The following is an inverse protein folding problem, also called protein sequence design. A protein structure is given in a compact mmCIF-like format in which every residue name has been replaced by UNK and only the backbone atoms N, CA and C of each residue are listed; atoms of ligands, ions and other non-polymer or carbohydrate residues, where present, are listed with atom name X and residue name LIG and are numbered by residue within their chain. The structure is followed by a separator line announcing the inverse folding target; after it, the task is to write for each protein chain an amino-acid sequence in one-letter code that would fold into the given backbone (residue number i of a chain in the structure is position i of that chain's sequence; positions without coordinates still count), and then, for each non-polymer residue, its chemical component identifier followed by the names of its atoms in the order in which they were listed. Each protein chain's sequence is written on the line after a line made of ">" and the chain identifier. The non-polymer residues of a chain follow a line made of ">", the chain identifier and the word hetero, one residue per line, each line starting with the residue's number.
data_IF_620373483713
#
_entry.id   IF_620373483713
#
_cell.length_a   1.000
_cell.length_b   1.000
_cell.length_c   1.000
_cell.angle_alpha   90.00
_cell.angle_beta   90.00
_cell.angle_gamma   90.00
#
_symmetry.space_group_name_H-M   'P 1'
#
loop_
_entity.id
_entity.type
_entity.pdbx_description
1 polymer ?
#
# COMPACT_ATOMS: atom_id res chain seq x y z
N UNK A 1 23.68 11.71 -9.97
CA UNK A 1 23.04 12.59 -9.17
C UNK A 1 21.05 12.37 -9.29
N UNK A 2 20.64 11.17 -9.26
CA UNK A 2 19.14 11.29 -9.53
C UNK A 2 18.55 10.48 -8.07
N UNK A 3 17.38 10.80 -7.52
CA UNK A 3 16.65 9.96 -6.59
C UNK A 3 16.98 10.37 -5.17
N UNK A 4 17.47 11.25 -4.45
CA UNK A 4 16.66 11.07 -2.83
C UNK A 4 15.68 12.31 -2.55
N UNK A 5 15.51 13.16 -3.13
CA UNK A 5 14.57 14.24 -3.05
C UNK A 5 12.69 13.91 -3.55
N UNK A 6 12.65 13.01 -4.79
CA UNK A 6 11.82 12.24 -5.08
C UNK A 6 11.57 11.40 -4.61
N UNK A 7 12.24 10.59 -3.73
CA UNK A 7 11.71 9.91 -2.43
C UNK A 7 11.38 9.80 -1.53
N UNK A 8 12.34 10.90 -1.25
CA UNK A 8 11.37 11.33 0.39
C UNK A 8 9.93 12.01 -0.03
N UNK A 9 9.84 12.52 -0.67
CA UNK A 9 8.61 13.26 -1.16
C UNK A 9 7.31 12.03 -1.46
N UNK A 10 7.90 10.85 -2.02
CA UNK A 10 7.02 9.86 -2.09
C UNK A 10 6.54 9.46 -0.73
N UNK A 11 7.79 9.06 0.02
CA UNK A 11 7.42 8.55 1.44
C UNK A 11 6.60 9.19 1.96
N UNK A 12 6.79 10.38 1.73
CA UNK A 12 5.69 11.83 2.58
C UNK A 12 4.34 11.29 2.24
N UNK A 13 4.19 11.57 1.02
CA UNK A 13 2.83 11.04 0.49
C UNK A 13 2.08 9.85 0.49
N UNK A 14 3.23 8.61 0.76
CA UNK A 14 2.38 7.81 0.96
C UNK A 14 1.54 7.42 2.12
N UNK A 15 2.86 8.33 3.02
CA UNK A 15 2.53 7.81 4.87
C UNK A 15 1.76 8.91 5.15
N UNK A 16 1.18 10.27 4.05
CA UNK A 16 -0.05 10.73 4.21
C UNK A 16 -1.17 10.23 3.94
N UNK A 17 -1.31 9.51 3.07
CA UNK A 17 -1.96 8.55 2.53
C UNK A 17 -2.61 7.31 3.01
N UNK A 18 -1.28 6.74 3.95
CA UNK A 18 -1.85 5.81 4.89
C UNK A 18 -2.66 6.90 6.51
N UNK A 19 -1.80 8.05 6.79
CA UNK A 19 -2.43 8.20 8.17
C UNK A 19 -4.31 8.71 7.67
N UNK A 20 -4.37 9.59 6.31
CA UNK A 20 -5.85 9.63 6.28
C UNK A 20 -6.58 8.22 5.99
N UNK A 21 -6.29 7.46 5.66
CA UNK A 21 -6.97 6.17 5.74
C UNK A 21 -7.05 5.22 6.83
N UNK A 22 -6.16 5.20 7.79
CA UNK A 22 -6.54 4.58 8.99
C UNK A 22 -7.26 5.30 10.14
N UNK A 23 -7.55 6.90 9.77
CA UNK A 23 -8.30 7.53 10.32
C UNK A 23 -9.41 7.69 9.73
N UNK A 24 -10.07 7.04 8.75
CA UNK A 24 -10.95 7.20 7.89
C UNK A 24 -12.20 6.00 9.14
N UNK A 25 -13.45 6.85 9.71
CA UNK A 25 -14.55 6.00 10.37
C UNK A 25 -14.96 4.97 9.05
N UNK A 26 -15.11 5.22 7.73
CA UNK A 26 -15.89 4.20 7.03
C UNK A 26 -15.61 3.45 6.22
N UNK A 27 -13.53 2.58 7.03
CA UNK A 27 -13.42 1.80 6.33
C UNK A 27 -13.29 0.52 7.74
N UNK A 28 -13.06 -0.52 7.11
CA UNK A 28 -13.81 -1.97 8.21
C UNK A 28 -12.40 -1.90 8.96
N UNK A 29 -12.80 -2.85 10.14
CA UNK A 29 -11.32 -3.17 10.91
C UNK A 29 -10.46 -3.51 9.99
N UNK A 30 -10.52 -4.43 9.56
CA UNK A 30 -9.53 -5.43 8.63
C UNK A 30 -8.86 -4.95 7.94
N UNK A 31 -9.19 -3.77 7.10
CA UNK A 31 -8.83 -2.57 6.03
C UNK A 31 -7.75 -1.34 6.83
N UNK A 32 -8.30 -1.86 8.14
CA UNK A 32 -7.83 -0.16 9.03
C UNK A 32 -6.33 -0.86 9.55
N UNK A 33 -6.67 -2.25 9.90
CA UNK A 33 -5.27 -3.15 10.54
C UNK A 33 -4.45 -2.73 9.22
N UNK A 34 -4.46 -3.17 8.36
CA UNK A 34 -3.51 -3.83 7.32
C UNK A 34 -3.24 -1.57 6.76
N UNK A 35 -3.43 -0.76 6.59
CA UNK A 35 -3.43 0.61 6.71
C UNK A 35 -2.56 0.80 8.03
N UNK A 36 -2.72 0.23 9.08
CA UNK A 36 -1.89 0.65 10.28
C UNK A 36 -0.46 -0.05 10.32
N UNK A 37 -0.43 -1.63 9.86
CA UNK A 37 0.96 -2.35 9.57
C UNK A 37 1.90 -1.54 8.49
N UNK A 38 1.04 -1.06 7.60
CA UNK A 38 1.86 -0.56 6.43
C UNK A 38 2.73 0.86 6.75
N UNK A 39 1.64 1.61 7.48
CA UNK A 39 1.79 2.64 7.70
C UNK A 39 3.20 2.54 8.93
N UNK A 40 3.33 1.49 9.59
CA UNK A 40 4.27 1.38 10.57
C UNK A 40 5.25 0.71 10.00
N UNK A 41 5.49 0.27 8.83
CA UNK A 41 6.50 -0.63 7.64
C UNK A 41 6.98 0.71 6.93
N UNK A 42 5.89 2.15 6.53
CA UNK A 42 7.00 3.20 6.12
C UNK A 42 7.62 3.79 7.31
N UNK A 43 7.02 4.12 8.67
CA UNK A 43 7.72 4.64 9.14
C UNK A 43 8.97 4.46 9.89
N UNK A 44 9.44 2.56 9.94
CA UNK A 44 10.77 2.30 10.29
C UNK A 44 11.68 2.59 8.68
N UNK A 45 11.08 3.06 7.79
CA UNK A 45 11.92 3.17 6.52
C UNK A 45 12.26 2.71 5.59
N UNK A 46 10.71 1.30 5.46
CA UNK A 46 11.21 -0.26 4.73
C UNK A 46 10.84 0.71 3.62
N UNK A 47 11.20 -0.12 1.93
CA UNK A 47 11.27 0.18 0.54
C UNK A 47 9.68 0.40 0.35
N UNK A 48 9.79 1.70 -0.31
CA UNK A 48 7.89 2.29 -0.58
C UNK A 48 7.14 1.50 -1.23
N UNK A 49 8.29 0.98 -2.37
CA UNK A 49 7.76 -0.09 -3.34
C UNK A 49 7.13 -1.39 -2.70
N UNK A 50 7.89 -1.89 -1.96
CA UNK A 50 7.38 -3.76 -1.48
C UNK A 50 6.63 -2.59 0.06
N UNK A 51 6.51 -1.98 0.51
CA UNK A 51 4.77 -1.41 1.16
C UNK A 51 4.05 -1.41 0.52
N UNK A 52 3.81 -0.59 -0.38
CA UNK A 52 2.64 -0.41 -1.90
C UNK A 52 2.41 -1.77 -2.14
N UNK A 53 3.37 -2.96 -2.57
CA UNK A 53 2.86 -3.90 -2.98
C UNK A 53 2.41 -5.43 -1.88
N UNK A 54 2.85 -4.84 -0.66
CA UNK A 54 2.04 -6.03 0.06
C UNK A 54 0.49 -5.29 0.50
N UNK A 55 0.74 -3.91 0.74
CA UNK A 55 -0.94 -3.08 0.77
C UNK A 55 -1.89 -3.40 0.10
N UNK A 56 -1.37 -3.46 -1.60
CA UNK A 56 -2.34 -4.12 -2.86
C UNK A 56 -2.86 -5.28 -2.46
N UNK A 57 -1.57 -6.22 -2.10
CA UNK A 57 -2.11 -8.01 -1.95
C UNK A 57 -3.09 -7.50 -1.05
N UNK A 58 -2.94 -7.34 0.13
CA UNK A 58 -3.51 -6.86 1.53
C UNK A 58 -4.62 -7.07 1.41
N UNK A 59 -5.52 -5.82 0.45
CA UNK A 59 -6.51 -5.12 0.33
C UNK A 59 -7.04 -5.88 -1.05
N UNK A 60 -6.66 -6.48 -2.28
CA UNK A 60 -6.73 -7.66 -2.94
C UNK A 60 -7.77 -8.81 -2.35
N UNK A 61 -6.60 -9.30 -1.14
CA UNK A 61 -7.04 -10.38 -0.60
C UNK A 61 -8.34 -10.09 0.66
N UNK A 62 -8.43 -9.29 1.27
CA UNK A 62 -9.68 -8.60 1.93
C UNK A 62 -10.73 -8.51 0.55
N UNK A 63 -10.48 -7.99 -0.44
CA UNK A 63 -11.51 -7.58 -1.75
C UNK A 63 -12.44 -8.63 -2.40
N UNK A 64 -11.59 -10.01 -2.05
CA UNK A 64 -11.63 -11.58 -2.69
C UNK A 64 -12.47 -12.27 -1.56
N UNK A 65 -12.66 -12.07 -0.52
CA UNK A 65 -12.92 -12.71 0.75
C UNK A 65 -14.16 -11.76 1.22
N UNK A 66 -14.60 -10.55 1.32
CA UNK A 66 -15.42 -9.39 2.35
C UNK A 66 -16.36 -8.80 1.58
N UNK A 67 -15.33 -8.38 -0.41
CA UNK A 67 -15.29 -6.92 -0.88
C UNK A 67 -14.49 -5.67 -0.17
N UNK A 68 -14.12 -5.07 -0.04
CA UNK A 68 -13.79 -3.66 0.16
C UNK A 68 -14.97 -2.17 0.23
N UNK A 69 -14.71 -1.24 1.27
CA UNK A 69 -15.25 -1.02 1.65
C UNK A 69 -14.66 0.82 0.71
N UNK A 70 -16.08 1.78 -0.26
CA UNK A 70 -15.27 2.60 -1.07
C UNK A 70 -14.21 2.97 -0.98
N UNK A 71 -14.03 4.08 0.49
CA UNK A 71 -12.77 4.20 0.67
C UNK A 71 -11.37 3.39 0.54
N UNK A 72 -11.54 2.13 0.59
CA UNK A 72 -10.36 0.96 0.73
C UNK A 72 -10.11 0.55 -1.04
N UNK A 73 -11.23 0.87 -1.34
CA UNK A 73 -10.93 0.85 -3.32
C UNK A 73 -10.85 2.08 -4.01
N UNK A 74 -10.87 2.93 -3.42
CA UNK A 74 -10.29 4.22 -3.71
C UNK A 74 -8.46 4.70 -2.90
N UNK A 75 -8.10 3.82 -2.23
CA UNK A 75 -6.46 3.76 -1.61
C UNK A 75 -6.11 2.84 -2.67
N UNK A 76 -6.75 1.42 -2.83
CA UNK A 76 -6.41 0.47 -3.74
C UNK A 76 -6.22 1.38 -4.91
N UNK A 77 -7.00 2.09 -5.76
CA UNK A 77 -6.56 2.93 -6.96
C UNK A 77 -5.44 3.49 -7.04
N UNK A 78 -5.20 4.33 -5.93
CA UNK A 78 -4.58 5.09 -5.71
C UNK A 78 -2.85 5.19 -5.85
N UNK A 79 -3.28 3.68 -5.15
CA UNK A 79 -1.75 2.56 -4.42
C UNK A 79 -0.99 2.05 -5.82
N UNK A 80 -1.71 1.63 -6.67
CA UNK A 80 -1.77 0.71 -7.77
C UNK A 80 -1.11 2.16 -8.89
N UNK A 81 -1.61 2.97 -8.94
CA UNK A 81 -0.87 3.86 -9.80
C UNK A 81 0.50 4.65 -9.47
N UNK A 82 0.71 4.84 -7.95
CA UNK A 82 2.17 4.88 -7.62
C UNK A 82 2.79 3.79 -7.32
N UNK A 83 2.66 2.97 -7.20
CA UNK A 83 3.19 1.38 -7.50
C UNK A 83 3.55 1.48 -8.98
N UNK A 84 2.82 1.70 -10.00
CA UNK A 84 3.39 1.52 -11.51
C UNK A 84 4.20 2.25 -11.86
N UNK A 85 4.31 3.70 -11.11
CA UNK A 85 4.91 5.30 -11.69
C UNK A 85 6.31 4.62 -11.01
N UNK A 86 6.69 3.89 -9.78
CA UNK A 86 7.58 3.98 -9.23
C UNK A 86 8.73 2.37 -9.23
N UNK A 87 7.70 1.52 -9.84
CA UNK A 87 8.61 0.64 -9.66
C UNK A 87 9.95 -0.03 -10.84
N UNK A 88 11.26 -0.22 -10.28
CA UNK A 88 12.08 -0.40 -11.30
C UNK A 88 11.35 -1.02 -12.20
N UNK A 89 12.13 -0.48 -13.57
CA UNK A 89 12.18 -1.25 -15.36
C UNK A 89 12.63 -2.93 -15.07
N UNK A 90 12.27 -3.78 -15.47
CA UNK A 90 12.45 -5.41 -15.70
C UNK A 90 11.80 -5.59 -14.41
N UNK A 91 11.03 -5.12 -13.53
CA UNK A 91 10.73 -5.67 -12.57
C UNK A 91 9.79 -7.26 -13.00
N UNK A 92 9.67 -8.18 -12.42
CA UNK A 92 8.99 -8.98 -12.72
C UNK A 92 7.14 -9.12 -11.38
N UNK A 93 6.63 -8.46 -12.53
CA UNK A 93 4.67 -8.25 -11.80
C UNK A 93 4.15 -9.66 -11.14
N UNK A 94 4.84 -10.75 -11.83
CA UNK A 94 3.78 -11.89 -11.48
C UNK A 94 4.34 -12.46 -10.57
N UNK A 95 5.98 -12.32 -10.27
CA UNK A 95 6.52 -12.39 -8.55
C UNK A 95 6.05 -11.84 -7.54
N UNK A 96 6.01 -10.35 -7.93
CA UNK A 96 5.36 -9.61 -6.60
C UNK A 96 4.28 -9.58 -6.83
N UNK A 97 3.20 -10.34 -7.37
CA UNK A 97 1.72 -10.73 -7.02
C UNK A 97 1.36 -11.96 -6.20
N UNK A 98 2.51 -12.65 -5.97
CA UNK A 98 2.66 -13.64 -5.57
C UNK A 98 3.28 -13.61 -4.01
N UNK A 99 3.51 -12.19 -3.73
CA UNK A 99 4.58 -12.28 -2.12
C UNK A 99 3.21 -11.87 -1.05
N UNK A 100 3.79 -11.89 0.33
CA UNK A 100 2.82 -12.24 1.53
C UNK A 100 2.03 -10.99 1.69
N UNK A 101 0.87 -11.33 1.91
CA UNK A 101 -0.24 -10.46 2.35
C UNK A 101 0.04 -9.71 4.18
N UNK A 102 0.07 -8.69 4.73
CA UNK A 102 0.04 -8.31 6.12
C UNK A 102 -0.80 -9.13 7.00
N UNK A 103 -2.25 -9.49 6.26
CA UNK A 103 -2.85 -10.55 7.31
C UNK A 103 -2.89 -11.65 6.61
N UNK A 104 -3.25 -12.90 7.25
CA UNK A 104 -3.64 -14.01 6.90
C UNK A 104 -4.77 -14.57 6.15
N UNK A 105 -4.48 -15.00 5.82
CA UNK A 105 -6.14 -15.38 4.63
C UNK A 105 -7.15 -16.22 5.44
#
# INVERSE_FOLDING_TARGET
>A
MVNRKNNSQLNQKILSMLYDFVLDPNIKDRERKIGLMAKADMEKGRYNVAVLNQTLISLQREAMRTGLSHDASKLYDNFQVILNENVPFGTNRGAMATMSSYLDW
#
